data_IF_974043530412
#
_entry.id   IF_974043530412
#
_cell.length_a   1.000
_cell.length_b   1.000
_cell.length_c   1.000
_cell.angle_alpha   90.00
_cell.angle_beta   90.00
_cell.angle_gamma   90.00
#
_symmetry.space_group_name_H-M   'P 1'
#
loop_
_entity.id
_entity.type
_entity.pdbx_description
1 polymer ?
#
# COMPACT_ATOMS: atom_id res chain seq x y z
N UNK A 1 -19.68 -30.86 -4.51
CA UNK A 1 -20.14 -30.04 -5.79
C UNK A 1 -21.64 -29.38 -4.66
N UNK A 2 -22.19 -28.40 -4.10
CA UNK A 2 -22.92 -28.00 -3.35
C UNK A 2 -22.84 -27.53 -1.90
N UNK A 3 -21.84 -26.77 -1.61
CA UNK A 3 -22.17 -25.94 -0.23
C UNK A 3 -21.11 -24.06 -0.62
N UNK A 4 -21.69 -23.43 -1.27
CA UNK A 4 -20.91 -22.29 -1.95
C UNK A 4 -22.25 -21.63 -2.31
N UNK A 5 -23.28 -21.01 -1.72
CA UNK A 5 -23.96 -20.21 -1.98
C UNK A 5 -25.23 -20.50 -0.95
N UNK A 6 -25.07 -18.80 -0.35
CA UNK A 6 -25.87 -18.55 1.01
C UNK A 6 -24.57 -17.20 1.35
N UNK A 7 -24.74 -15.61 0.94
CA UNK A 7 -25.01 -14.59 1.61
C UNK A 7 -24.77 -13.25 1.01
N UNK A 8 -25.38 -13.73 0.13
CA UNK A 8 -26.02 -12.89 -0.60
C UNK A 8 -27.25 -12.13 -0.46
N UNK A 9 -27.68 -11.00 0.15
CA UNK A 9 -28.54 -10.64 0.58
C UNK A 9 -28.77 -9.99 1.91
N UNK A 10 -27.91 -9.10 2.75
CA UNK A 10 -28.03 -8.45 3.53
C UNK A 10 -27.10 -7.40 3.62
N UNK A 11 -27.67 -5.97 3.37
CA UNK A 11 -26.34 -4.93 3.54
C UNK A 11 -26.07 -4.87 5.09
N UNK A 12 -25.31 -6.13 5.66
CA UNK A 12 -24.88 -5.07 6.90
C UNK A 12 -23.36 -4.76 5.83
N UNK A 13 -23.59 -3.70 6.47
CA UNK A 13 -22.01 -2.65 6.72
C UNK A 13 -21.12 -4.09 7.11
N UNK A 14 -20.40 -4.72 6.30
CA UNK A 14 -19.25 -5.52 6.74
C UNK A 14 -18.35 -4.65 7.32
N UNK A 15 -18.12 -5.46 8.87
CA UNK A 15 -16.76 -4.79 9.87
C UNK A 15 -16.24 -4.29 9.21
N UNK A 16 -15.04 -3.33 9.34
CA UNK A 16 -13.76 -2.67 8.43
C UNK A 16 -12.75 -3.89 8.39
N UNK A 17 -12.03 -4.10 7.39
CA UNK A 17 -11.31 -5.30 7.06
C UNK A 17 -10.33 -5.01 8.60
N UNK A 18 -9.84 -3.76 8.86
CA UNK A 18 -8.75 -3.57 10.15
C UNK A 18 -9.53 -4.32 11.52
N UNK A 19 -10.73 -4.92 11.75
CA UNK A 19 -11.33 -5.26 12.79
C UNK A 19 -11.03 -6.67 13.07
N UNK A 20 -10.92 -7.58 11.79
CA UNK A 20 -10.24 -8.69 12.25
C UNK A 20 -8.68 -9.50 12.26
N UNK A 21 -9.23 -10.19 13.22
CA UNK A 21 -7.34 -10.66 14.16
C UNK A 21 -6.67 -11.47 13.20
N UNK A 22 -7.41 -12.30 12.44
CA UNK A 22 -7.29 -13.67 11.40
C UNK A 22 -6.24 -13.43 11.02
N UNK A 23 -5.02 -13.85 10.44
CA UNK A 23 -3.91 -13.60 9.88
C UNK A 23 -4.52 -14.01 8.10
N UNK A 24 -4.11 -12.84 7.34
CA UNK A 24 -4.30 -12.85 5.69
C UNK A 24 -3.67 -14.08 5.20
N UNK A 25 -4.73 -14.86 5.27
CA UNK A 25 -4.48 -16.33 4.69
C UNK A 25 -5.52 -17.32 4.59
N UNK A 26 -5.90 -17.71 3.58
CA UNK A 26 -7.30 -19.20 2.69
C UNK A 26 -6.23 -19.77 2.57
N UNK A 27 -7.06 -20.61 1.80
CA UNK A 27 -6.46 -22.19 1.01
C UNK A 27 -5.65 -21.45 -0.35
N UNK A 28 -4.55 -22.46 -0.15
CA UNK A 28 -3.60 -22.00 -0.85
C UNK A 28 -3.77 -22.21 -2.62
N UNK A 29 -3.34 -21.46 -3.07
CA UNK A 29 -4.05 -21.09 -5.05
C UNK A 29 -2.99 -21.63 -5.50
N UNK A 30 -2.73 -23.09 -6.49
CA UNK A 30 -1.76 -23.16 -7.32
C UNK A 30 -1.84 -21.66 -8.55
N UNK A 31 -1.03 -21.95 -9.33
CA UNK A 31 -0.65 -20.75 -10.43
C UNK A 31 -2.07 -20.56 -11.12
N UNK A 32 -2.62 -21.27 -11.39
CA UNK A 32 -3.52 -21.71 -12.67
C UNK A 32 -5.09 -20.97 -11.91
N UNK A 33 -5.00 -21.59 -10.82
CA UNK A 33 -6.39 -20.93 -9.90
C UNK A 33 -6.22 -19.89 -9.04
N UNK A 34 -4.98 -19.18 -9.46
CA UNK A 34 -4.70 -17.73 -9.11
C UNK A 34 -5.44 -16.75 -9.79
N UNK A 35 -4.81 -17.43 -11.50
CA UNK A 35 -5.42 -16.76 -12.49
C UNK A 35 -6.42 -16.70 -13.07
N UNK A 36 -7.48 -17.41 -12.37
CA UNK A 36 -9.12 -17.93 -12.55
C UNK A 36 -9.53 -16.91 -11.68
N UNK A 37 -9.18 -17.13 -10.00
CA UNK A 37 -9.53 -16.10 -8.93
C UNK A 37 -9.48 -14.49 -9.68
N UNK A 38 -8.30 -14.68 -10.63
CA UNK A 38 -8.04 -12.73 -10.65
C UNK A 38 -8.91 -12.27 -11.57
N UNK A 39 -9.37 -13.33 -12.62
CA UNK A 39 -10.53 -13.20 -13.04
C UNK A 39 -12.21 -12.99 -12.67
N UNK A 40 -11.98 -13.52 -11.50
CA UNK A 40 -13.27 -13.95 -11.15
C UNK A 40 -13.48 -12.44 -9.91
N UNK A 41 -12.42 -11.67 -9.43
CA UNK A 41 -11.95 -10.97 -8.87
C UNK A 41 -12.29 -9.68 -9.38
N UNK A 42 -11.38 -9.66 -10.71
CA UNK A 42 -11.61 -8.60 -11.33
C UNK A 42 -13.34 -8.12 -11.90
N UNK A 43 -13.57 -8.79 -11.91
CA UNK A 43 -15.63 -8.99 -12.51
C UNK A 43 -16.33 -8.48 -11.14
N UNK A 44 -15.87 -8.97 -9.98
CA UNK A 44 -16.51 -8.52 -8.87
C UNK A 44 -16.12 -7.26 -8.39
N UNK A 45 -14.57 -6.30 -8.37
CA UNK A 45 -13.68 -5.22 -8.09
C UNK A 45 -14.65 -3.94 -9.12
N UNK A 46 -15.44 -3.86 -8.79
CA UNK A 46 -16.11 -2.35 -9.23
C UNK A 46 -15.92 -0.88 -8.84
N UNK A 47 -15.46 -0.06 -9.79
CA UNK A 47 -15.35 1.10 -9.19
C UNK A 47 -16.05 2.31 -9.15
N UNK A 48 -15.90 3.43 -8.16
CA UNK A 48 -16.84 4.14 -8.26
C UNK A 48 -15.95 5.85 -8.09
N UNK A 49 -16.48 6.83 -8.77
CA UNK A 49 -15.90 8.18 -8.82
C UNK A 49 -16.36 8.82 -7.64
N UNK A 50 -17.28 8.20 -6.91
CA UNK A 50 -17.77 8.62 -4.85
C UNK A 50 -17.60 7.51 -4.41
N UNK A 51 -16.47 7.11 -3.80
CA UNK A 51 -16.35 6.56 -2.84
C UNK A 51 -16.34 7.32 -1.23
N UNK A 52 -16.82 6.25 -0.43
CA UNK A 52 -17.25 6.98 1.06
C UNK A 52 -15.77 6.94 1.70
N UNK A 53 -16.05 7.55 2.10
CA UNK A 53 -14.61 8.05 3.60
C UNK A 53 -13.84 6.56 4.25
N UNK A 54 -13.07 6.35 4.28
CA UNK A 54 -12.30 5.38 4.85
C UNK A 54 -11.28 5.77 5.90
N UNK A 55 -10.49 4.91 6.37
CA UNK A 55 -9.68 4.77 7.34
C UNK A 55 -8.77 5.07 6.24
N UNK A 56 -7.41 6.33 6.57
CA UNK A 56 -6.06 6.09 5.76
C UNK A 56 -5.00 5.12 6.07
N UNK A 57 -4.81 4.82 4.76
CA UNK A 57 -4.11 3.26 5.17
C UNK A 57 -2.55 3.93 5.89
N UNK A 58 -2.22 4.85 5.85
CA UNK A 58 -1.22 6.22 6.29
C UNK A 58 -1.00 5.75 8.28
N UNK A 59 -2.47 6.16 8.10
CA UNK A 59 -2.49 5.79 9.78
C UNK A 59 -2.89 4.70 10.33
N UNK A 60 -3.45 3.48 9.30
CA UNK A 60 -3.45 1.99 9.88
C UNK A 60 -2.20 1.81 10.08
N UNK A 61 -0.96 1.80 8.89
CA UNK A 61 0.47 2.21 9.21
C UNK A 61 1.18 2.36 10.35
N UNK A 62 0.86 3.17 10.87
CA UNK A 62 1.36 3.94 11.94
C UNK A 62 0.84 3.00 13.14
N UNK A 63 -0.47 2.62 13.40
CA UNK A 63 -0.55 1.41 14.34
C UNK A 63 -0.23 0.10 14.14
N UNK A 64 -0.06 -0.21 12.96
CA UNK A 64 0.73 -1.27 12.50
C UNK A 64 2.30 -1.03 13.05
N UNK A 65 2.73 -0.47 12.70
CA UNK A 65 4.30 0.42 13.57
C UNK A 65 4.24 0.45 15.04
N UNK A 66 3.25 0.61 15.49
CA UNK A 66 3.29 0.81 16.71
C UNK A 66 3.48 0.05 17.82
N UNK A 67 2.59 -1.26 17.28
CA UNK A 67 2.40 -2.91 17.82
C UNK A 67 3.29 -3.89 17.57
N UNK A 68 4.09 -3.60 16.72
CA UNK A 68 4.98 -4.53 15.96
C UNK A 68 6.11 -4.56 16.57
N UNK A 69 6.14 -3.02 16.75
CA UNK A 69 7.50 -2.37 17.90
C UNK A 69 7.92 -3.14 19.22
N UNK A 70 6.09 -2.96 19.59
CA UNK A 70 5.79 -3.40 21.29
C UNK A 70 6.02 -4.88 21.46
N UNK A 71 5.26 -5.65 20.25
CA UNK A 71 5.90 -7.09 20.20
C UNK A 71 7.34 -7.65 19.99
N UNK A 72 8.11 -6.99 19.25
CA UNK A 72 9.70 -7.23 19.44
C UNK A 72 9.91 -6.86 20.64
N UNK A 73 9.81 -5.73 21.55
CA UNK A 73 10.14 -5.28 22.57
C UNK A 73 9.68 -6.26 23.79
N UNK A 74 8.42 -6.91 23.36
CA UNK A 74 8.24 -8.14 24.28
C UNK A 74 8.64 -9.74 24.42
N UNK A 75 9.18 -9.70 23.06
CA UNK A 75 10.02 -10.44 22.31
C UNK A 75 11.16 -10.43 23.12
N UNK A 76 11.96 -9.81 22.53
CA UNK A 76 13.24 -9.82 23.30
C UNK A 76 13.14 -9.89 24.81
N UNK A 77 13.00 -8.95 25.64
CA UNK A 77 12.57 -9.30 27.37
C UNK A 77 12.62 -10.87 27.30
N UNK A 78 11.58 -11.44 26.89
CA UNK A 78 11.42 -13.13 26.88
C UNK A 78 13.00 -13.80 26.78
N UNK A 79 13.68 -13.60 25.89
CA UNK A 79 15.09 -14.12 25.65
C UNK A 79 15.66 -13.89 26.47
N UNK A 80 16.09 -12.37 26.44
CA UNK A 80 16.78 -11.94 28.03
C UNK A 80 16.81 -13.00 29.07
N UNK A 81 15.03 -13.02 29.41
CA UNK A 81 14.89 -14.28 30.61
C UNK A 81 14.98 -15.72 30.51
N UNK A 82 16.06 -15.94 29.80
CA UNK A 82 16.32 -17.67 29.51
C UNK A 82 14.64 -17.72 29.13
N UNK A 83 13.71 -17.51 29.08
CA UNK A 83 12.60 -18.19 28.30
C UNK A 83 12.79 -18.50 26.85
N UNK A 84 11.89 -19.96 26.69
CA UNK A 84 12.23 -20.03 25.12
C UNK A 84 11.04 -19.56 24.31
N UNK A 85 11.77 -18.67 23.70
CA UNK A 85 10.97 -18.20 22.47
C UNK A 85 9.89 -19.06 21.64
N UNK A 86 8.75 -18.46 20.96
CA UNK A 86 8.24 -19.26 20.12
C UNK A 86 9.32 -18.72 18.92
N UNK A 87 9.34 -19.99 18.13
CA UNK A 87 9.73 -20.21 16.39
C UNK A 87 9.42 -18.67 15.41
N UNK A 88 8.34 -18.35 15.64
CA UNK A 88 7.98 -17.25 14.56
C UNK A 88 8.24 -15.66 15.36
N UNK A 89 8.29 -16.09 16.67
CA UNK A 89 8.44 -14.37 17.25
C UNK A 89 10.14 -14.08 16.74
N UNK A 90 10.70 -15.58 16.92
CA UNK A 90 12.50 -15.49 16.28
C UNK A 90 13.06 -14.50 15.20
N UNK A 91 11.46 -15.44 14.42
CA UNK A 91 11.71 -14.64 12.79
C UNK A 91 11.85 -13.00 13.45
N UNK A 92 10.87 -12.64 14.02
CA UNK A 92 10.69 -10.78 13.87
C UNK A 92 11.73 -10.59 14.61
N UNK A 93 12.10 -11.08 15.37
CA UNK A 93 13.28 -10.36 16.48
C UNK A 93 14.70 -10.59 15.24
N UNK A 94 14.80 -11.35 14.93
CA UNK A 94 15.91 -11.44 14.14
C UNK A 94 16.04 -10.33 13.07
N UNK A 95 14.81 -10.24 12.49
CA UNK A 95 14.28 -9.55 11.28
C UNK A 95 13.68 -8.14 11.41
N UNK A 96 13.89 -7.85 12.40
CA UNK A 96 12.74 -6.54 12.67
C UNK A 96 13.13 -5.33 11.92
N UNK A 97 14.61 -5.00 12.40
CA UNK A 97 15.00 -4.14 10.73
C UNK A 97 14.74 -4.15 9.64
N UNK A 98 14.41 -5.06 9.00
CA UNK A 98 13.70 -5.02 7.51
C UNK A 98 12.18 -4.26 7.70
N UNK A 99 11.82 -4.46 8.87
CA UNK A 99 10.12 -4.24 8.90
C UNK A 99 9.74 -2.41 8.87
N UNK A 100 11.18 -2.11 9.83
CA UNK A 100 11.35 -0.83 9.95
C UNK A 100 11.62 -0.04 8.89
N UNK A 101 12.42 -0.51 7.98
CA UNK A 101 12.81 -0.51 6.51
C UNK A 101 12.11 -0.29 5.44
N UNK A 102 10.81 -1.65 5.72
CA UNK A 102 9.93 -1.28 4.60
C UNK A 102 8.54 -0.28 5.01
N UNK A 103 8.46 -0.01 6.68
CA UNK A 103 7.90 0.95 7.12
C UNK A 103 8.28 2.64 6.29
N UNK A 104 9.33 2.86 6.54
CA UNK A 104 9.87 4.01 5.93
C UNK A 104 9.30 3.83 4.65
N UNK A 105 10.35 3.06 4.02
CA UNK A 105 9.69 3.06 2.61
C UNK A 105 8.37 3.17 2.13
N UNK A 106 7.32 2.53 2.82
CA UNK A 106 5.93 2.96 2.62
C UNK A 106 6.10 4.49 2.98
N UNK A 107 6.01 5.13 4.03
CA UNK A 107 6.21 6.38 4.25
C UNK A 107 6.51 7.61 2.93
N UNK A 108 7.59 7.05 2.45
CA UNK A 108 8.49 8.02 1.62
C UNK A 108 7.16 7.84 0.06
N UNK A 109 7.34 6.67 -0.61
CA UNK A 109 6.45 6.16 -1.14
C UNK A 109 4.68 5.80 -1.64
N UNK A 110 4.61 6.89 -0.41
CA UNK A 110 2.82 7.07 -0.31
C UNK A 110 2.72 8.12 -0.27
N UNK A 111 2.82 9.38 -0.87
CA UNK A 111 2.06 10.59 -1.10
C UNK A 111 0.53 10.30 -1.19
N UNK A 112 0.18 11.64 -0.58
CA UNK A 112 -1.06 11.52 -0.21
C UNK A 112 -1.98 11.81 -1.33
N UNK A 113 -1.23 12.82 -2.09
CA UNK A 113 -1.62 12.92 -4.07
C UNK A 113 -1.91 12.01 -4.54
N UNK A 114 -1.06 10.60 -4.30
CA UNK A 114 -1.21 9.60 -5.61
C UNK A 114 -1.84 8.98 -5.10
N UNK A 115 -2.29 8.21 -3.54
CA UNK A 115 -3.58 7.47 -3.58
C UNK A 115 -4.67 7.71 -3.43
N UNK A 116 -5.12 9.36 -3.61
CA UNK A 116 -6.47 9.83 -4.07
C UNK A 116 -6.64 9.92 -5.20
N UNK A 117 -5.89 9.45 -6.10
CA UNK A 117 -6.42 9.36 -8.11
C UNK A 117 -6.50 7.66 -7.84
N UNK A 118 -5.92 6.65 -7.36
CA UNK A 118 -6.47 5.50 -7.62
C UNK A 118 -7.74 5.19 -7.88
N UNK A 119 -8.45 4.26 -8.86
CA UNK A 119 -9.55 3.90 -8.76
C UNK A 119 -10.05 3.36 -7.65
N UNK A 120 -11.32 4.05 -6.62
CA UNK A 120 -12.03 3.05 -5.72
C UNK A 120 -12.69 1.63 -5.86
N UNK A 121 -13.04 1.13 -4.91
CA UNK A 121 -14.12 -0.07 -4.83
C UNK A 121 -15.32 0.74 -4.31
N UNK A 122 -16.15 0.42 -5.13
CA UNK A 122 -17.37 0.44 -5.26
C UNK A 122 -18.42 -0.36 -3.97
N UNK A 123 -17.97 -1.51 -3.91
CA UNK A 123 -18.91 -2.43 -2.94
C UNK A 123 -17.50 -3.48 -2.32
N UNK A 124 -17.61 -4.44 -1.89
CA UNK A 124 -17.09 -5.29 -1.00
C UNK A 124 -16.58 -4.91 -0.08
N UNK A 125 -15.37 -6.01 0.78
CA UNK A 125 -15.02 -5.71 2.04
C UNK A 125 -13.89 -4.32 1.87
N UNK A 126 -13.61 -3.84 1.00
CA UNK A 126 -12.56 -2.63 0.63
C UNK A 126 -12.69 -1.35 0.11
N UNK A 127 -14.67 -1.74 0.56
CA UNK A 127 -14.76 -0.71 -0.22
C UNK A 127 -14.60 1.17 -0.04
N UNK A 128 -14.28 1.65 -0.83
CA UNK A 128 -13.76 2.92 -0.46
C UNK A 128 -12.03 2.70 -0.40
N UNK A 129 -11.65 2.08 -0.48
CA UNK A 129 -10.27 1.61 -0.72
C UNK A 129 -10.15 1.48 -2.29
N UNK A 130 -8.40 1.69 -2.72
CA UNK A 130 -8.28 1.46 -4.14
C UNK A 130 -8.20 -0.37 -4.69
N UNK A 131 -8.64 -0.37 -5.89
CA UNK A 131 -8.71 -1.60 -6.39
C UNK A 131 -7.70 -2.26 -6.11
N UNK A 132 -6.24 -1.88 -6.73
CA UNK A 132 -5.06 -2.38 -6.37
C UNK A 132 -4.90 -2.89 -5.35
N UNK A 133 -5.42 -2.12 -3.88
CA UNK A 133 -5.33 -2.95 -2.51
C UNK A 133 -6.07 -4.24 -2.38
N UNK A 134 -7.45 -4.57 -2.98
CA UNK A 134 -8.22 -5.65 -3.07
C UNK A 134 -7.33 -6.50 -3.84
N UNK A 135 -6.89 -6.43 -4.76
CA UNK A 135 -5.91 -7.30 -5.74
C UNK A 135 -4.50 -8.05 -5.18
N UNK A 136 -3.80 -6.82 -4.52
CA UNK A 136 -2.98 -7.18 -3.71
C UNK A 136 -2.90 -8.22 -2.43
N UNK A 137 -4.50 -7.43 -1.66
CA UNK A 137 -4.63 -8.58 -0.62
C UNK A 137 -5.34 -9.66 -1.32
N UNK A 138 -5.83 -9.69 -1.69
CA UNK A 138 -6.24 -11.49 -2.80
C UNK A 138 -5.34 -12.23 -3.16
N UNK A 139 -3.91 -11.51 -3.67
CA UNK A 139 -2.87 -12.32 -3.95
C UNK A 139 -1.93 -13.04 -2.61
N UNK A 140 -2.37 -12.13 -1.34
CA UNK A 140 -1.17 -12.60 -0.46
C UNK A 140 -1.77 -13.28 0.68
N UNK A 141 -3.33 -12.86 0.65
CA UNK A 141 -4.18 -14.14 0.94
C UNK A 141 -4.04 -15.73 0.38
N UNK A 142 -3.83 -15.87 -0.41
CA UNK A 142 -4.33 -17.15 -0.96
C UNK A 142 -2.84 -17.59 -1.96
N UNK A 143 -1.65 -16.59 -1.52
CA UNK A 143 0.03 -17.09 -1.38
C UNK A 143 0.00 -17.18 -0.13
N UNK A 144 -0.16 -17.00 0.63
CA UNK A 144 0.51 -17.21 2.44
C UNK A 144 1.81 -16.26 2.59
N UNK A 145 1.43 -15.22 1.83
CA UNK A 145 2.20 -14.18 1.68
C UNK A 145 3.71 -14.51 1.11
N UNK A 146 4.04 -15.39 0.33
CA UNK A 146 4.63 -15.73 -0.59
C UNK A 146 4.61 -14.70 -1.80
N UNK A 147 5.59 -14.48 -2.05
CA UNK A 147 5.63 -13.39 -2.94
C UNK A 147 6.85 -14.11 -4.16
N UNK A 148 6.51 -14.22 -5.58
CA UNK A 148 7.23 -15.02 -6.71
C UNK A 148 6.45 -13.97 -7.83
N UNK A 149 8.03 -12.79 -8.62
CA UNK A 149 7.35 -11.74 -9.33
C UNK A 149 7.11 -12.61 -10.82
N UNK A 150 7.12 -13.86 -11.51
CA UNK A 150 6.65 -14.55 -12.36
C UNK A 150 5.06 -14.79 -12.21
N UNK A 151 4.82 -15.04 -10.81
CA UNK A 151 3.03 -15.39 -10.50
C UNK A 151 2.41 -14.10 -10.29
N UNK A 152 3.06 -13.48 -9.71
CA UNK A 152 2.83 -11.74 -9.56
C UNK A 152 2.20 -11.64 -10.71
N UNK A 153 3.30 -11.60 -11.73
CA UNK A 153 2.53 -10.85 -13.23
C UNK A 153 1.51 -11.85 -13.91
N UNK A 154 1.75 -13.12 -13.41
CA UNK A 154 0.20 -13.94 -13.81
C UNK A 154 -0.62 -13.97 -13.71
N UNK A 155 -1.03 -13.41 -12.31
CA UNK A 155 -1.99 -12.82 -11.62
C UNK A 155 -2.53 -11.48 -12.17
N UNK A 156 -1.69 -10.79 -12.31
CA UNK A 156 -1.85 -9.17 -12.51
C UNK A 156 -2.45 -9.36 -14.11
N UNK A 157 -1.85 -9.95 -14.92
CA UNK A 157 -1.85 -10.30 -16.54
C UNK A 157 -3.69 -10.71 -16.47
N UNK A 158 -3.68 -11.88 -15.84
CA UNK A 158 -5.17 -12.63 -15.45
C UNK A 158 -6.60 -11.39 -15.22
N UNK A 159 -6.19 -10.99 -13.93
CA UNK A 159 -6.79 -9.82 -13.68
C UNK A 159 -7.15 -8.64 -15.02
N UNK A 160 -6.44 -8.07 -15.48
CA UNK A 160 -6.79 -7.17 -16.91
C UNK A 160 -7.41 -7.70 -18.23
N UNK A 161 -7.22 -9.03 -18.07
CA UNK A 161 -8.27 -9.57 -19.17
C UNK A 161 -9.46 -9.44 -19.00
N UNK A 162 -10.19 -8.70 -17.65
CA UNK A 162 -11.87 -8.56 -16.83
C UNK A 162 -11.66 -6.86 -17.40
N UNK A 163 -10.77 -6.37 -16.64
CA UNK A 163 -10.47 -5.39 -16.24
C UNK A 163 -9.21 -5.11 -16.15
N UNK A 164 -8.76 -3.76 -17.41
CA UNK A 164 -7.76 -3.16 -17.24
C UNK A 164 -7.23 -2.08 -16.52
N UNK A 165 -6.09 -2.66 -15.53
CA UNK A 165 -5.42 -1.69 -14.44
C UNK A 165 -4.84 -0.77 -15.08
N UNK A 166 -4.92 0.71 -14.60
CA UNK A 166 -4.45 2.24 -14.81
C UNK A 166 -2.75 2.03 -14.79
N UNK A 167 -1.74 2.87 -15.36
CA UNK A 167 -0.77 3.00 -14.99
C UNK A 167 -0.18 3.21 -13.89
N UNK A 168 -0.55 4.20 -12.95
CA UNK A 168 -0.65 4.43 -11.54
C UNK A 168 -1.46 3.24 -11.01
N UNK A 169 -1.98 2.18 -10.99
CA UNK A 169 -2.69 1.22 -10.75
C UNK A 169 -1.37 0.05 -10.33
N UNK A 170 -1.00 0.09 -11.72
CA UNK A 170 0.35 -0.73 -11.54
C UNK A 170 1.53 -0.48 -10.93
N UNK A 171 1.86 0.81 -10.70
CA UNK A 171 2.89 1.49 -10.29
C UNK A 171 2.63 1.41 -8.55
N UNK A 172 1.20 1.05 -8.05
CA UNK A 172 1.13 1.49 -6.31
C UNK A 172 0.75 -0.25 -6.36
N UNK A 173 1.17 -1.52 -7.34
CA UNK A 173 1.00 -2.96 -7.03
C UNK A 173 2.30 -3.09 -5.59
N UNK A 174 3.24 -2.51 -6.06
CA UNK A 174 4.78 -2.73 -5.18
C UNK A 174 4.34 -2.36 -3.31
N UNK A 175 3.49 -1.10 -3.68
CA UNK A 175 3.87 -0.21 -2.09
C UNK A 175 2.39 -1.36 -1.58
N UNK A 176 1.74 -1.23 -2.69
CA UNK A 176 0.54 -1.94 -1.78
C UNK A 176 0.42 -3.61 -1.28
N UNK A 177 1.37 -4.32 -1.56
CA UNK A 177 1.96 -5.91 -1.32
C UNK A 177 2.95 -5.27 0.21
N UNK A 178 3.88 -4.39 -0.03
CA UNK A 178 4.54 -3.85 1.39
C UNK A 178 3.54 -3.32 2.64
N UNK A 179 2.79 -3.13 1.98
CA UNK A 179 1.27 -2.36 3.16
C UNK A 179 0.17 -3.81 3.42
N UNK A 180 0.30 -5.03 2.42
CA UNK A 180 -0.86 -5.77 2.85
C UNK A 180 0.35 -6.49 3.89
N UNK A 181 1.64 -6.87 3.17
CA UNK A 181 2.71 -7.86 4.42
C UNK A 181 2.50 -7.13 5.67
N UNK A 182 3.01 -6.50 6.01
CA UNK A 182 2.68 -5.09 7.01
C UNK A 182 1.62 -5.55 8.24
N UNK A 183 0.47 -5.68 7.20
CA UNK A 183 -0.74 -5.43 8.23
C UNK A 183 -1.08 -7.18 8.27
N UNK A 184 -0.93 -8.15 7.55
CA UNK A 184 -0.59 -9.55 8.57
C UNK A 184 0.43 -10.07 9.41
N UNK A 185 2.00 -9.44 8.86
CA UNK A 185 2.58 -9.31 10.29
C UNK A 185 2.31 -8.84 11.49
N UNK A 186 1.56 -8.03 11.35
CA UNK A 186 0.64 -7.42 12.63
C UNK A 186 -0.14 -8.20 13.47
N UNK A 187 -0.87 -9.16 12.33
CA UNK A 187 -2.00 -9.46 13.00
C UNK A 187 -1.12 -11.15 13.44
N UNK A 188 -0.02 -11.61 12.89
CA UNK A 188 0.63 -12.73 13.69
C UNK A 188 1.38 -12.39 14.72
N UNK A 189 1.87 -11.08 14.98
CA UNK A 189 2.32 -10.57 16.19
C UNK A 189 1.57 -10.38 16.85
N UNK A 190 -0.13 -10.14 16.84
CA UNK A 190 -1.01 -10.35 18.04
C UNK A 190 -1.36 -11.57 18.17
N UNK A 191 -1.41 -12.47 17.44
CA UNK A 191 -1.49 -14.00 17.96
C UNK A 191 -0.15 -14.52 18.57
N UNK A 192 0.81 -14.67 18.24
CA UNK A 192 1.82 -14.32 19.18
C UNK A 192 2.49 -14.38 20.65
N UNK A 193 1.52 -13.04 20.32
CA UNK A 193 1.57 -12.21 21.80
C UNK A 193 0.35 -12.80 22.70
N UNK A 194 -0.84 -13.20 22.27
CA UNK A 194 -2.03 -14.19 23.07
C UNK A 194 -1.38 -15.28 23.04
N UNK A 195 -0.32 -16.24 22.54
CA UNK A 195 -0.06 -17.41 22.58
C UNK A 195 1.15 -17.25 23.48
N UNK A 196 1.74 -16.58 23.37
CA UNK A 196 2.84 -15.88 24.70
C UNK A 196 2.10 -15.69 25.95
N UNK A 197 1.23 -14.96 25.98
CA UNK A 197 0.39 -15.05 27.32
C UNK A 197 -0.64 -15.83 28.07
N UNK A 198 -0.82 -16.58 27.51
CA UNK A 198 -1.27 -17.80 27.81
C UNK A 198 -0.65 -19.17 27.79
N UNK A 199 0.94 -19.11 27.15
CA UNK A 199 1.82 -20.16 28.00
C UNK A 199 2.75 -19.57 29.22
N UNK A 200 2.60 -18.20 29.38
CA UNK A 200 3.40 -17.94 30.79
C UNK A 200 2.00 -17.99 31.77
N UNK A 201 0.70 -17.92 31.62
CA UNK A 201 -0.38 -18.39 32.75
C UNK A 201 -0.11 -19.84 33.06
N UNK A 202 -0.26 -20.73 31.84
CA UNK A 202 0.25 -22.04 31.74
C UNK A 202 1.36 -22.48 32.99
N UNK A 203 2.34 -22.00 32.59
CA UNK A 203 3.48 -21.96 33.05
C UNK A 203 3.63 -22.21 34.69
N UNK A 204 2.99 -20.56 35.15
CA UNK A 204 2.57 -19.95 36.36
C UNK A 204 1.95 -21.11 37.11
N UNK A 205 0.78 -21.26 36.65
CA UNK A 205 0.32 -22.81 37.04
C UNK A 205 0.68 -23.77 37.67
N UNK A 206 0.90 -24.61 36.10
CA UNK A 206 2.38 -25.45 36.10
C UNK A 206 3.01 -25.34 37.84
N UNK A 207 3.91 -24.52 37.60
CA UNK A 207 5.13 -24.19 38.81
C UNK A 207 4.49 -24.10 39.98
N UNK A 208 2.96 -23.74 40.58
CA UNK A 208 2.82 -23.61 41.96
C UNK A 208 1.86 -25.44 42.06
N UNK A 209 1.43 -26.26 40.80
CA UNK A 209 1.20 -27.15 41.07
C UNK A 209 2.31 -28.11 41.85
N UNK A 210 3.25 -28.08 40.93
CA UNK A 210 4.26 -28.79 41.05
C UNK A 210 5.09 -28.79 42.25
N UNK A 211 4.72 -27.22 42.58
CA UNK A 211 5.06 -27.03 44.68
C UNK A 211 4.75 -28.37 45.07
N UNK A 212 5.77 -28.59 46.10
CA UNK A 212 5.72 -29.90 47.08
C UNK A 212 4.31 -29.70 47.74
N UNK A 213 3.68 -30.66 48.34
CA UNK A 213 2.42 -30.21 49.11
C UNK A 213 1.45 -29.22 47.97
N UNK A 214 1.18 -28.74 47.26
CA UNK A 214 0.18 -27.36 47.25
C UNK A 214 -0.73 -27.70 45.90
N UNK A 215 -0.33 -28.75 45.54
CA UNK A 215 -1.18 -29.30 43.79
C UNK A 215 -2.66 -29.26 44.08
N UNK A 216 -3.47 -29.12 45.12
CA UNK A 216 -5.11 -29.26 45.19
C UNK A 216 -5.11 -27.97 45.62
N UNK A 217 -4.32 -27.49 46.27
CA UNK A 217 -4.79 -25.88 47.02
C UNK A 217 -4.53 -24.72 45.99
N UNK A 218 -3.27 -24.95 44.71
CA UNK A 218 -3.33 -24.16 43.95
C UNK A 218 -4.27 -24.03 43.25
N UNK A 219 -4.51 -25.32 42.37
CA UNK A 219 -5.24 -25.64 41.55
C UNK A 219 -7.14 -25.21 41.87
N UNK A 220 -7.02 -25.28 43.67
CA UNK A 220 -8.72 -24.63 43.94
C UNK A 220 -8.58 -23.58 43.58
N UNK A 221 -7.47 -22.60 43.95
CA UNK A 221 -7.25 -21.12 43.95
C UNK A 221 -7.25 -20.50 42.77
N UNK A 222 -6.67 -21.54 41.49
CA UNK A 222 -6.95 -20.61 40.77
C UNK A 222 -8.00 -21.02 39.69
N UNK A 223 -8.55 -22.04 39.75
CA UNK A 223 -9.83 -22.34 39.75
C UNK A 223 -11.04 -21.11 40.16
N UNK A 224 -10.68 -20.42 41.36
CA UNK A 224 -11.16 -19.28 42.11
C UNK A 224 -10.98 -18.37 41.54
N UNK A 225 -9.91 -17.97 41.09
CA UNK A 225 -9.43 -16.63 40.22
C UNK A 225 -9.79 -16.39 39.05
N UNK A 226 -10.12 -17.53 38.29
CA UNK A 226 -10.30 -17.51 36.76
C UNK A 226 -11.62 -17.22 36.47
N UNK A 227 -12.14 -16.59 35.28
CA UNK A 227 -13.27 -16.05 35.06
C UNK A 227 -14.33 -17.44 34.55
N UNK A 228 -15.91 -17.54 34.69
CA UNK A 228 -15.87 -18.70 34.09
C UNK A 228 -16.01 -19.10 32.77
N UNK A 229 -15.22 -18.50 31.84
CA UNK A 229 -15.22 -18.73 30.64
C UNK A 229 -14.44 -20.03 29.71
N UNK A 230 -14.90 -20.31 28.98
CA UNK A 230 -13.78 -20.83 28.08
C UNK A 230 -12.16 -21.21 28.65
N UNK A 231 -11.73 -22.11 28.52
CA UNK A 231 -9.87 -22.28 28.75
C UNK A 231 -9.37 -22.49 27.24
N UNK A 232 -8.67 -21.02 27.12
CA UNK A 232 -7.62 -21.23 25.71
C UNK A 232 -7.26 -22.67 26.23
N UNK A 233 -7.76 -23.20 24.33
CA UNK A 233 -6.33 -23.92 24.15
C UNK A 233 -5.29 -23.81 23.84
N UNK A 234 -4.66 -23.04 23.72
CA UNK A 234 -2.76 -22.56 23.89
C UNK A 234 -2.86 -22.93 25.48
N UNK A 235 -3.26 -22.59 26.62
CA UNK A 235 -3.13 -22.87 28.35
C UNK A 235 -3.45 -24.15 28.04
N UNK A 236 -4.65 -25.09 27.45
CA UNK A 236 -4.53 -26.21 27.50
C UNK A 236 -3.63 -26.80 27.55
N UNK A 237 -2.99 -26.55 26.28
CA UNK A 237 -2.19 -27.57 25.41
C UNK A 237 -0.66 -27.02 26.25
N UNK A 238 -0.08 -26.08 26.64
CA UNK A 238 0.91 -25.85 27.60
C UNK A 238 0.79 -26.88 28.57
N UNK A 239 -0.51 -26.38 29.32
CA UNK A 239 -0.40 -27.10 30.61
C UNK A 239 -0.26 -28.43 30.46
N UNK A 240 -0.63 -28.81 29.16
CA UNK A 240 -1.36 -30.42 29.17
C UNK A 240 0.32 -31.08 28.54
N UNK A 241 1.17 -30.31 28.55
CA UNK A 241 2.61 -30.38 27.76
C UNK A 241 3.71 -30.61 29.28
N UNK A 242 3.05 -29.71 29.84
CA UNK A 242 4.14 -29.68 31.47
C UNK A 242 3.73 -30.95 32.52
N UNK A 243 2.66 -31.07 32.06
CA UNK A 243 2.27 -31.74 33.07
C UNK A 243 2.26 -33.71 32.44
N UNK A 244 2.45 -34.03 31.02
CA UNK A 244 2.57 -35.01 30.80
C UNK A 244 3.70 -36.01 31.47
N UNK A 245 4.42 -35.82 32.01
CA UNK A 245 5.94 -36.56 32.52
C UNK A 245 5.21 -36.76 34.10
N UNK A 246 4.40 -36.21 34.80
CA UNK A 246 3.95 -36.69 36.25
C UNK A 246 3.05 -37.20 36.64
N UNK A 247 3.12 -38.27 37.81
CA UNK A 247 2.25 -39.72 37.89
C UNK A 247 0.89 -38.79 37.98
N UNK A 248 0.16 -39.60 37.46
CA UNK A 248 -1.88 -38.93 37.15
C UNK A 248 -2.41 -39.41 38.27
N UNK A 249 -2.12 -40.27 39.36
CA UNK A 249 -2.53 -39.96 41.24
C UNK A 249 -2.05 -38.84 41.93
N UNK A 250 -1.06 -38.08 41.18
CA UNK A 250 -1.04 -36.76 42.03
C UNK A 250 -1.44 -35.43 41.56
N UNK A 251 -1.98 -35.58 40.47
CA UNK A 251 -2.32 -34.41 39.45
C UNK A 251 -3.56 -34.22 38.73
N UNK A 252 -4.44 -33.02 39.89
CA UNK A 252 -5.54 -33.50 39.79
C UNK A 252 -5.71 -32.25 38.69
N UNK A 253 -4.66 -31.66 38.16
CA UNK A 253 -5.17 -30.90 36.80
C UNK A 253 -5.21 -30.95 35.57
N UNK A 254 -5.40 -32.35 35.02
CA UNK A 254 -5.32 -32.91 33.82
C UNK A 254 -6.86 -33.34 34.11
N UNK A 255 -7.07 -33.80 35.02
CA UNK A 255 -8.50 -34.19 35.25
C UNK A 255 -9.54 -32.98 35.26
N UNK A 256 -8.76 -31.99 35.80
CA UNK A 256 -9.64 -30.56 35.64
C UNK A 256 -9.68 -29.87 34.18
N UNK A 257 -8.56 -30.63 33.86
CA UNK A 257 -8.56 -29.32 32.21
C UNK A 257 -9.72 -30.56 31.30
N UNK A 258 -9.27 -31.83 31.36
CA UNK A 258 -10.11 -33.04 30.59
C UNK A 258 -11.32 -32.44 30.95
N UNK A 259 -12.02 -32.07 32.20
CA UNK A 259 -13.30 -32.00 32.53
C UNK A 259 -14.16 -30.07 31.77
N UNK A 260 -12.93 -29.87 31.97
CA UNK A 260 -13.57 -28.42 31.52
C UNK A 260 -13.46 -28.27 29.70
N UNK A 261 -12.29 -28.87 29.21
CA UNK A 261 -12.25 -29.37 27.90
C UNK A 261 -13.87 -29.71 27.30
N UNK A 262 -13.89 -30.70 27.92
CA UNK A 262 -15.26 -31.74 27.83
C UNK A 262 -16.66 -30.51 27.56
N UNK A 263 -16.42 -29.66 28.56
CA UNK A 263 -17.81 -28.76 28.86
C UNK A 263 -17.65 -27.80 27.61
N UNK A 264 -16.71 -27.47 27.09
CA UNK A 264 -16.45 -27.16 25.39
C UNK A 264 -16.92 -27.57 24.54
N UNK A 265 -16.52 -29.26 24.41
CA UNK A 265 -16.89 -29.89 23.56
C UNK A 265 -15.15 -30.49 23.02
N UNK A 266 -14.77 -29.93 23.56
CA UNK A 266 -13.12 -30.64 22.88
C UNK A 266 -12.62 -30.94 23.69
N UNK A 267 -11.23 -31.76 23.70
CA UNK A 267 -10.42 -32.34 24.40
C UNK A 267 -8.95 -32.23 24.46
N UNK A 268 -7.76 -32.36 25.43
CA UNK A 268 -6.68 -31.71 25.42
C UNK A 268 -5.80 -32.45 24.01
N UNK A 269 -6.09 -33.50 23.51
CA UNK A 269 -5.46 -34.01 22.39
C UNK A 269 -6.05 -33.21 21.47
N UNK A 270 -7.33 -32.80 21.33
CA UNK A 270 -7.79 -31.14 20.07
C UNK A 270 -7.35 -30.39 20.20
N UNK A 271 -6.80 -29.99 22.01
CA UNK A 271 -6.45 -28.46 21.97
C UNK A 271 -4.76 -28.44 21.69
N UNK A 272 -4.13 -29.60 21.76
CA UNK A 272 -2.54 -29.78 21.59
C UNK A 272 -2.40 -29.73 19.98
N UNK A 273 -3.39 -30.12 19.34
CA UNK A 273 -3.17 -30.56 17.88
C UNK A 273 -3.50 -29.24 17.50
N UNK A 274 -4.79 -28.37 17.83
CA UNK A 274 -4.56 -27.34 17.41
C UNK A 274 -4.01 -25.94 17.49
N UNK A 275 -3.17 -25.84 18.43
CA UNK A 275 -1.55 -25.17 19.13
C UNK A 275 -0.80 -25.68 18.15
N UNK A 276 -0.35 -26.49 17.90
CA UNK A 276 0.59 -26.82 16.86
C UNK A 276 0.47 -26.85 16.23
N UNK A 277 -0.72 -26.91 15.26
CA UNK A 277 -0.92 -26.15 14.06
C UNK A 277 -0.94 -25.04 13.48
N UNK A 278 -1.34 -23.98 14.44
CA UNK A 278 -1.68 -22.77 14.44
C UNK A 278 -0.01 -22.16 14.69
N UNK A 279 0.71 -22.78 15.63
CA UNK A 279 2.02 -22.69 15.82
C UNK A 279 2.77 -22.66 14.55
N UNK A 280 2.51 -23.76 13.66
CA UNK A 280 3.42 -23.90 12.83
C UNK A 280 3.25 -23.51 11.64
N UNK A 281 1.60 -23.04 11.60
CA UNK A 281 1.14 -22.44 10.05
C UNK A 281 1.89 -20.57 10.25
N UNK A 282 1.99 -19.90 11.73
CA UNK A 282 2.23 -18.77 11.88
C UNK A 282 4.15 -18.85 11.42
N UNK A 283 4.49 -19.51 11.96
CA UNK A 283 6.09 -19.95 11.51
C UNK A 283 6.42 -19.59 10.33
N UNK A 284 5.29 -20.41 8.88
CA UNK A 284 5.26 -20.43 7.91
C UNK A 284 5.16 -18.89 6.76
N UNK A 285 3.96 -18.41 7.63
CA UNK A 285 3.47 -17.31 7.17
C UNK A 285 4.86 -16.04 7.55
N UNK A 286 5.01 -15.89 8.71
CA UNK A 286 6.33 -15.06 9.47
C UNK A 286 7.63 -15.27 8.48
N UNK A 287 8.28 -16.38 8.01
CA UNK A 287 8.73 -16.86 7.40
C UNK A 287 8.70 -16.00 5.98
N UNK A 288 7.67 -16.48 5.67
CA UNK A 288 6.90 -15.91 4.26
C UNK A 288 6.95 -14.51 3.83
N UNK A 289 6.35 -14.02 4.67
CA UNK A 289 6.21 -12.13 5.20
C UNK A 289 7.67 -11.53 4.77
N UNK A 290 8.82 -12.33 5.45
CA UNK A 290 10.17 -11.56 5.67
C UNK A 290 10.66 -12.12 4.66
N UNK A 291 10.47 -12.87 3.71
CA UNK A 291 11.12 -13.50 2.26
C UNK A 291 10.74 -12.89 1.88
N UNK A 292 9.74 -12.43 1.26
CA UNK A 292 8.81 -11.83 0.06
C UNK A 292 9.31 -10.24 0.39
N UNK A 293 9.48 -9.63 1.62
CA UNK A 293 9.65 -8.33 1.83
C UNK A 293 10.95 -7.79 1.43
N UNK A 294 12.30 -9.08 1.46
CA UNK A 294 13.77 -8.85 0.40
C UNK A 294 13.40 -8.95 -0.70
N UNK A 295 12.75 -9.73 -1.31
CA UNK A 295 12.41 -9.79 -2.51
C UNK A 295 11.90 -8.97 -3.02
N UNK A 296 10.51 -8.04 -2.44
CA UNK A 296 10.21 -7.42 -2.96
C UNK A 296 10.89 -5.82 -3.21
N UNK A 297 12.13 -5.91 -1.95
CA UNK A 297 13.06 -4.98 -1.84
C UNK A 297 14.21 -4.86 -3.17
N UNK A 298 14.16 -6.08 -3.45
CA UNK A 298 15.62 -6.24 -4.44
C UNK A 298 15.29 -6.47 -6.10
N UNK A 299 13.75 -6.69 -6.03
CA UNK A 299 13.26 -6.42 -7.37
C UNK A 299 13.18 -5.23 -8.46
N UNK A 300 13.34 -5.70 -9.89
CA UNK A 300 13.69 -4.16 -10.59
C UNK A 300 12.36 -4.22 -10.65
N UNK A 301 11.08 -3.20 -10.06
CA UNK A 301 9.80 -2.69 -10.28
C UNK A 301 9.47 -2.35 -11.55
N UNK A 302 10.32 -1.70 -12.34
CA UNK A 302 10.26 -1.07 -13.63
C UNK A 302 9.94 -2.29 -14.89
N UNK A 303 11.14 -3.21 -14.47
CA UNK A 303 11.16 -4.57 -15.59
C UNK A 303 9.68 -5.54 -15.57
N UNK A 304 9.20 -5.64 -13.97
CA UNK A 304 8.11 -6.34 -13.38
C UNK A 304 6.56 -5.08 -14.14
N UNK A 305 6.53 -3.97 -13.83
CA UNK A 305 5.56 -2.80 -14.73
C UNK A 305 5.87 -3.20 -15.81
N UNK A 306 7.03 -3.00 -16.75
CA UNK A 306 7.17 -3.00 -18.25
C UNK A 306 6.42 -4.42 -18.79
N UNK A 307 6.27 -5.60 -17.70
CA UNK A 307 6.00 -6.84 -18.59
C UNK A 307 4.18 -7.07 -18.27
N UNK A 308 3.96 -5.99 -17.47
CA UNK A 308 2.21 -5.99 -17.50
C UNK A 308 1.55 -5.22 -18.00
N UNK A 309 2.30 -4.06 -18.42
CA UNK A 309 1.62 -2.72 -18.59
C UNK A 309 0.91 -3.07 -20.51
N UNK A 310 -0.47 -2.59 -20.04
CA UNK A 310 -1.10 -3.07 -21.22
C UNK A 310 -0.81 -1.92 -21.92
N UNK A 311 -0.61 -0.67 -21.83
CA UNK A 311 -0.49 0.66 -22.25
C UNK A 311 1.00 0.50 -23.47
N UNK A 312 2.00 -0.16 -22.36
CA UNK A 312 3.19 -0.61 -23.00
C UNK A 312 3.34 -1.53 -23.95
N UNK A 313 2.59 -2.45 -23.99
CA UNK A 313 2.31 -3.75 -25.02
C UNK A 313 1.91 -2.70 -26.40
N UNK A 314 0.60 -2.09 -26.09
CA UNK A 314 0.13 -1.28 -27.13
C UNK A 314 1.29 -0.30 -28.03
N UNK A 315 2.22 0.52 -27.34
CA UNK A 315 3.25 1.06 -28.15
C UNK A 315 4.21 0.52 -28.39
N UNK A 316 4.64 -1.04 -27.91
CA UNK A 316 5.90 -1.83 -28.29
C UNK A 316 5.17 -2.40 -30.02
N UNK A 317 4.20 -2.81 -29.71
CA UNK A 317 3.79 -3.54 -31.07
C UNK A 317 3.48 -2.66 -32.00
N UNK A 318 3.65 -1.21 -32.32
CA UNK A 318 3.11 -0.29 -33.19
C UNK A 318 4.04 0.72 -33.30
N UNK A 319 5.33 0.92 -32.32
CA UNK A 319 6.11 2.03 -33.01
C UNK A 319 7.64 1.49 -31.82
N UNK A 320 8.91 2.38 -32.50
CA UNK A 320 9.94 2.04 -31.74
C UNK A 320 9.84 2.06 -30.11
N UNK A 321 9.06 2.36 -29.20
CA UNK A 321 9.09 2.13 -28.03
C UNK A 321 9.52 1.61 -27.39
N UNK A 322 9.97 0.33 -27.72
CA UNK A 322 10.62 -1.10 -26.97
C UNK A 322 12.30 -0.73 -27.26
N UNK A 323 12.29 0.20 -28.27
CA UNK A 323 14.06 0.46 -28.40
C UNK A 323 14.46 1.85 -27.06
N UNK A 324 13.38 2.62 -26.32
CA UNK A 324 13.70 3.34 -25.93
C UNK A 324 14.32 3.19 -24.81
N UNK A 325 15.15 3.95 -23.90
CA UNK A 325 15.46 4.03 -22.45
C UNK A 325 14.31 4.23 -21.61
N UNK A 326 14.41 3.21 -20.10
CA UNK A 326 13.37 3.87 -19.35
C UNK A 326 12.72 5.34 -18.95
N UNK A 327 13.53 6.72 -18.74
CA UNK A 327 13.04 7.81 -18.44
C UNK A 327 12.31 8.37 -19.89
N UNK A 328 12.56 7.84 -21.22
CA UNK A 328 12.07 8.17 -21.88
C UNK A 328 10.37 7.45 -22.74
N UNK A 329 10.52 6.01 -22.15
CA UNK A 329 9.49 5.45 -21.86
C UNK A 329 8.11 5.99 -21.24
N UNK A 330 8.91 6.32 -19.86
CA UNK A 330 7.55 6.95 -19.03
C UNK A 330 7.55 8.18 -19.53
N UNK A 331 8.03 8.98 -20.24
CA UNK A 331 7.72 10.32 -20.25
C UNK A 331 5.68 10.12 -21.39
N UNK A 332 6.39 8.93 -22.17
CA UNK A 332 4.99 9.11 -22.95
C UNK A 332 3.92 8.36 -21.60
N UNK A 333 4.54 7.07 -21.15
CA UNK A 333 2.85 6.95 -19.94
C UNK A 333 2.88 7.98 -18.92
N UNK A 334 3.52 8.71 -18.76
CA UNK A 334 3.07 10.19 -17.63
C UNK A 334 2.37 11.21 -18.88
N UNK A 335 2.46 10.74 -20.22
CA UNK A 335 1.52 12.26 -21.06
C UNK A 335 0.33 11.64 -21.23
N UNK A 336 0.20 9.94 -20.98
CA UNK A 336 -1.10 9.31 -21.78
C UNK A 336 -1.99 9.45 -20.29
N UNK A 337 -1.06 9.29 -19.09
CA UNK A 337 -1.86 9.26 -17.62
C UNK A 337 -2.67 10.53 -17.34
N UNK A 338 -1.82 11.49 -18.08
CA UNK A 338 -2.40 12.98 -18.05
C UNK A 338 -3.17 13.28 -18.72
N UNK A 339 -3.28 13.04 -19.82
CA UNK A 339 -4.49 13.27 -21.06
C UNK A 339 -5.74 12.37 -20.65
N UNK A 340 -5.52 10.96 -20.34
CA UNK A 340 -6.57 10.11 -19.89
C UNK A 340 -7.30 11.03 -18.64
N UNK A 341 -6.36 11.74 -17.37
CA UNK A 341 -7.15 11.92 -16.54
C UNK A 341 -7.92 13.38 -16.68
N UNK A 342 -7.47 13.97 -17.68
CA UNK A 342 -8.34 15.39 -18.38
C UNK A 342 -9.46 14.90 -19.57
N UNK A 343 -9.61 13.78 -20.01
CA UNK A 343 -10.60 13.15 -20.96
C UNK A 343 -11.68 12.07 -20.44
N UNK A 344 -12.91 12.15 -21.10
CA UNK A 344 -13.38 10.52 -21.00
C UNK A 344 -12.81 8.97 -21.18
N UNK A 345 -11.59 9.35 -22.29
CA UNK A 345 -10.74 8.31 -22.55
C UNK A 345 -9.71 7.44 -21.50
N UNK A 346 -9.74 6.68 -21.72
CA UNK A 346 -9.30 5.49 -21.05
C UNK A 346 -7.75 5.60 -21.34
N UNK A 347 -6.47 5.31 -20.41
CA UNK A 347 -5.10 5.12 -21.29
C UNK A 347 -5.15 4.27 -22.24
N UNK A 348 -5.47 3.41 -22.19
CA UNK A 348 -5.62 2.75 -23.99
C UNK A 348 -5.84 3.75 -25.06
N UNK A 349 -7.08 4.31 -24.80
CA UNK A 349 -8.05 4.69 -25.51
C UNK A 349 -6.69 6.18 -26.38
N UNK A 350 -6.17 6.49 -25.23
CA UNK A 350 -5.24 8.01 -25.31
C UNK A 350 -3.66 7.00 -26.38
N UNK A 351 -3.49 6.24 -25.86
CA UNK A 351 -2.43 5.38 -26.61
C UNK A 351 -2.53 4.92 -28.27
N UNK A 352 -4.24 4.21 -28.33
CA UNK A 352 -4.58 3.83 -29.71
C UNK A 352 -4.63 4.80 -29.77
N UNK A 353 -5.19 6.49 -29.96
CA UNK A 353 -5.52 7.21 -30.66
C UNK A 353 -4.16 8.30 -30.82
N UNK A 354 -3.00 8.33 -30.07
CA UNK A 354 -1.66 8.74 -30.56
C UNK A 354 -1.50 7.70 -31.93
N UNK A 355 -1.28 6.42 -31.68
CA UNK A 355 -0.73 5.55 -32.38
C UNK A 355 -1.22 5.40 -33.99
N UNK A 356 -2.78 5.75 -33.84
CA UNK A 356 -3.92 6.32 -35.26
C UNK A 356 -3.14 7.42 -35.85
N UNK A 357 -2.75 8.52 -34.88
CA UNK A 357 -2.44 10.15 -35.23
C UNK A 357 -0.98 9.63 -36.22
N UNK A 358 -0.05 9.10 -35.35
CA UNK A 358 1.29 8.50 -35.77
C UNK A 358 1.23 7.68 -37.08
N UNK A 359 0.44 6.77 -37.55
CA UNK A 359 -0.25 6.44 -38.88
C UNK A 359 -0.88 6.95 -39.66
N UNK A 360 -1.56 7.50 -39.83
CA UNK A 360 -2.16 8.85 -40.69
C UNK A 360 -1.25 9.40 -41.50
N UNK A 361 -0.06 9.98 -41.51
CA UNK A 361 0.88 10.68 -41.52
C UNK A 361 1.92 9.99 -42.93
N UNK A 362 1.30 9.21 -44.01
CA UNK A 362 1.97 8.38 -44.65
C UNK A 362 3.22 8.73 -45.72
N UNK A 363 2.68 10.26 -46.14
CA UNK A 363 3.39 11.29 -47.56
C UNK A 363 4.59 11.66 -47.37
N UNK A 364 5.21 12.10 -46.53
CA UNK A 364 6.04 12.73 -46.49
C UNK A 364 7.90 11.35 -46.61
N UNK A 365 9.09 11.90 -47.02
CA UNK A 365 9.82 10.97 -47.13
C UNK A 365 11.78 12.31 -46.53
N UNK A 366 10.79 13.00 -45.62
CA UNK A 366 11.54 13.80 -45.06
C UNK A 366 11.85 13.29 -43.50
N UNK A 367 12.51 13.96 -43.00
CA UNK A 367 13.43 13.57 -41.30
C UNK A 367 12.07 13.88 -40.59
N UNK A 368 11.50 15.37 -40.60
CA UNK A 368 10.16 15.77 -39.92
C UNK A 368 9.03 14.73 -40.68
N UNK A 369 8.74 13.41 -41.36
CA UNK A 369 7.58 12.71 -41.73
C UNK A 369 7.96 11.64 -40.82
N UNK A 370 9.58 11.11 -40.46
CA UNK A 370 9.66 10.51 -39.40
C UNK A 370 9.24 11.12 -37.62
N UNK A 371 9.97 12.10 -37.50
CA UNK A 371 9.41 12.46 -36.36
C UNK A 371 8.19 12.83 -35.88
N UNK A 372 7.29 13.11 -37.36
CA UNK A 372 5.08 13.15 -36.95
C UNK A 372 4.50 11.85 -37.26
N UNK A 373 5.62 10.80 -37.13
CA UNK A 373 5.20 9.13 -37.62
C UNK A 373 5.56 8.28 -36.27
N UNK A 374 6.22 9.05 -35.25
CA UNK A 374 6.33 8.90 -33.81
C UNK A 374 5.33 9.43 -32.70
N UNK A 375 4.61 8.15 -32.42
CA UNK A 375 3.59 8.79 -30.95
C UNK A 375 4.12 9.55 -30.10
N UNK A 376 5.65 9.60 -29.49
CA UNK A 376 6.21 10.57 -28.95
C UNK A 376 5.65 12.38 -29.14
N UNK A 377 5.66 12.57 -30.96
CA UNK A 377 5.40 13.43 -31.13
C UNK A 377 4.05 14.15 -30.99
N UNK A 378 2.74 13.07 -30.71
CA UNK A 378 1.47 13.47 -30.90
C UNK A 378 1.47 13.57 -29.10
N UNK A 379 2.11 13.21 -28.34
CA UNK A 379 1.98 12.83 -27.03
C UNK A 379 2.43 13.78 -26.23
N UNK A 380 3.65 14.24 -26.58
CA UNK A 380 4.31 14.85 -25.99
C UNK A 380 4.67 16.78 -26.70
N UNK A 381 4.74 16.14 -27.81
CA UNK A 381 5.13 17.81 -29.12
C UNK A 381 3.81 18.10 -29.28
N UNK A 382 4.49 18.60 -30.94
CA UNK A 382 3.72 19.47 -31.78
C UNK A 382 2.42 19.31 -32.07
N UNK A 383 2.49 17.77 -32.54
CA UNK A 383 0.83 16.88 -32.54
C UNK A 383 -0.05 16.67 -31.49
N UNK A 384 0.34 17.07 -30.15
CA UNK A 384 -0.93 16.93 -28.61
C UNK A 384 -1.51 17.76 -28.98
N UNK A 385 -2.09 19.20 -29.56
CA UNK A 385 -2.70 19.74 -29.87
C UNK A 385 -3.84 19.17 -30.76
N UNK A 386 -3.42 18.65 -31.25
CA UNK A 386 -4.60 17.95 -32.45
C UNK A 386 -4.79 16.43 -31.60
N UNK A 387 -4.23 15.70 -31.04
CA UNK A 387 -4.67 15.05 -29.92
C UNK A 387 -5.34 15.03 -29.01
N UNK A 388 -5.23 16.07 -28.38
CA UNK A 388 -6.08 16.81 -26.93
C UNK A 388 -7.64 16.88 -27.96
N UNK A 389 -7.73 17.68 -28.94
CA UNK A 389 -8.92 17.95 -29.62
C UNK A 389 -9.97 16.58 -29.80
N UNK A 390 -9.12 15.22 -30.02
CA UNK A 390 -9.47 14.22 -30.96
C UNK A 390 -10.15 13.65 -29.58
N UNK A 391 -9.61 13.72 -28.20
CA UNK A 391 -9.81 12.85 -27.19
C UNK A 391 -10.92 13.46 -26.35
N UNK A 392 -10.94 14.54 -26.40
CA UNK A 392 -12.10 15.61 -25.89
C UNK A 392 -11.10 16.19 -25.01
N UNK A 393 -10.25 16.07 -24.32
CA UNK A 393 -9.03 16.91 -23.38
C UNK A 393 -9.63 18.04 -22.43
N UNK A 394 -9.60 18.43 -21.67
CA UNK A 394 -10.37 19.70 -20.78
C UNK A 394 -9.07 19.97 -20.23
N UNK A 395 -8.41 20.65 -20.56
CA UNK A 395 -6.74 21.22 -19.54
C UNK A 395 -7.39 21.89 -18.03
N UNK A 396 -6.24 21.42 -17.41
CA UNK A 396 -7.21 22.00 -15.76
C UNK A 396 -6.62 23.24 -15.52
N UNK A 397 -7.30 24.23 -14.73
CA UNK A 397 -6.33 25.48 -15.13
C UNK A 397 -4.89 25.78 -14.90
N UNK A 398 -4.38 25.10 -13.94
CA UNK A 398 -2.79 24.82 -13.90
C UNK A 398 -2.10 24.88 -14.85
N UNK A 399 -2.33 23.66 -15.88
CA UNK A 399 -1.84 23.48 -17.22
C UNK A 399 -2.17 24.22 -18.19
N UNK A 400 -3.23 25.60 -18.36
CA UNK A 400 -3.83 26.41 -19.04
C UNK A 400 -2.94 27.77 -18.38
N UNK A 401 -2.62 27.63 -17.08
CA UNK A 401 -1.65 28.90 -16.84
C UNK A 401 0.12 28.47 -17.11
N UNK A 402 0.13 27.02 -17.06
CA UNK A 402 1.83 27.00 -17.54
C UNK A 402 2.12 27.37 -18.90
N UNK A 403 0.62 26.49 -19.66
CA UNK A 403 0.88 26.81 -21.27
C UNK A 403 0.93 28.17 -21.67
N UNK A 404 0.56 28.78 -21.02
CA UNK A 404 -0.08 30.92 -21.10
C UNK A 404 1.27 31.20 -20.52
N UNK A 405 2.31 30.58 -19.68
CA UNK A 405 3.74 31.31 -19.21
C UNK A 405 4.74 30.65 -20.67
N UNK A 406 4.53 29.29 -20.69
CA UNK A 406 5.30 28.77 -22.19
C UNK A 406 5.52 29.55 -23.15
N UNK A 407 4.20 30.39 -23.36
CA UNK A 407 3.61 30.58 -24.76
C UNK A 407 4.21 32.60 -24.83
N UNK A 408 4.18 32.66 -23.87
CA UNK A 408 4.84 33.80 -23.37
C UNK A 408 6.06 34.41 -23.80
N UNK A 409 7.45 33.13 -23.38
CA UNK A 409 8.65 32.66 -23.33
C UNK A 409 9.57 33.42 -22.61
N UNK A 410 10.90 33.95 -22.78
CA UNK A 410 11.91 34.52 -21.88
C UNK A 410 10.73 35.88 -22.01
N UNK A 411 10.47 36.54 -23.04
CA UNK A 411 9.92 37.83 -22.39
C UNK A 411 8.73 37.90 -21.95
N UNK A 412 7.95 36.84 -21.42
CA UNK A 412 6.83 36.91 -20.50
C UNK A 412 7.89 37.00 -19.34
N UNK A 413 8.63 36.02 -19.35
CA UNK A 413 9.04 35.72 -17.76
C UNK A 413 9.60 36.82 -17.47
N UNK A 414 10.31 37.62 -18.56
CA UNK A 414 10.91 38.95 -17.54
C UNK A 414 10.13 40.18 -17.76
N UNK A 415 8.87 39.86 -18.35
CA UNK A 415 7.56 41.13 -18.38
C UNK A 415 7.23 40.88 -16.84
N UNK A 416 6.59 39.45 -16.73
CA UNK A 416 6.00 39.32 -14.84
C UNK A 416 7.31 39.97 -13.74
N UNK A 417 8.10 39.66 -13.87
CA UNK A 417 9.31 39.89 -13.33
C UNK A 417 9.09 41.67 -12.79
N UNK A 418 9.40 42.29 -14.16
CA UNK A 418 9.11 43.85 -14.10
C UNK A 418 7.87 44.17 -13.50
N UNK A 419 6.96 43.30 -14.15
CA UNK A 419 5.70 43.86 -13.33
C UNK A 419 5.12 43.87 -11.85
N UNK A 420 5.94 43.15 -11.34
CA UNK A 420 5.99 42.68 -10.20
C UNK A 420 6.61 43.25 -9.20
N UNK A 421 7.88 43.54 -9.79
CA UNK A 421 9.03 44.46 -9.11
C UNK A 421 7.92 46.04 -9.26
N UNK A 422 7.50 46.30 -10.65
CA UNK A 422 7.37 48.02 -10.44
C UNK A 422 5.89 47.85 -9.56
N UNK A 423 4.92 47.05 -9.50
CA UNK A 423 4.36 47.14 -8.42
C UNK A 423 4.89 47.07 -7.22
N UNK A 424 5.37 46.19 -6.32
CA UNK A 424 5.93 46.17 -5.05
C UNK A 424 6.66 47.55 -4.49
N UNK A 425 7.63 47.95 -5.99
CA UNK A 425 8.08 49.09 -5.71
C UNK A 425 7.28 50.66 -5.48
N UNK A 426 5.80 50.55 -6.56
CA UNK A 426 5.02 51.53 -6.75
C UNK A 426 4.35 51.52 -5.16
N UNK A 427 3.60 50.26 -4.81
CA UNK A 427 3.41 50.03 -3.56
C UNK A 427 4.11 50.83 -2.00
N UNK A 428 5.53 50.52 -2.49
CA UNK A 428 6.13 51.00 -1.38
C UNK A 428 6.42 52.35 -1.27
N UNK A 429 6.59 53.05 -2.59
CA UNK A 429 6.59 54.41 -2.74
C UNK A 429 5.47 55.27 -2.35
N UNK A 430 4.02 54.73 -2.69
CA UNK A 430 2.96 55.27 -2.57
C UNK A 430 2.39 55.26 -1.45
N UNK A 431 3.01 54.11 -0.29
CA UNK A 431 3.09 54.45 0.93
C UNK A 431 3.58 55.25 2.17
N UNK A 432 4.71 55.81 1.57
CA UNK A 432 5.86 56.82 1.80
C UNK A 432 5.67 57.66 1.37
N UNK A 433 5.05 58.01 -0.27
CA UNK A 433 4.66 59.73 -0.55
C UNK A 433 3.40 60.09 0.45
N UNK A 434 2.24 58.73 0.77
CA UNK A 434 1.26 59.43 1.38
C UNK A 434 1.43 59.68 3.02
N UNK A 435 2.76 59.36 3.46
CA UNK A 435 3.25 59.59 4.47
C UNK A 435 4.12 60.90 5.03
N UNK A 436 4.35 61.50 3.99
CA UNK A 436 4.73 62.96 3.85
C UNK A 436 6.31 63.33 3.25
N UNK A 437 6.68 62.10 2.78
CA UNK A 437 8.10 61.81 2.28
C UNK A 437 8.32 62.78 1.32
N UNK A 438 9.28 63.90 1.41
CA UNK A 438 9.90 64.58 0.07
C UNK A 438 10.29 64.00 -1.23
N UNK A 439 9.48 64.69 -2.40
CA UNK A 439 9.73 63.97 -3.66
C UNK A 439 10.98 63.24 -3.65
N UNK A 440 12.46 63.92 -3.23
CA UNK A 440 13.65 63.76 -3.79
C UNK A 440 13.87 62.34 -2.84
N UNK A 441 13.95 62.01 -1.57
CA UNK A 441 14.29 61.01 -0.87
C UNK A 441 12.91 60.01 -1.55
N UNK A 442 12.44 60.35 -1.91
CA UNK A 442 10.91 59.20 -2.86
C UNK A 442 11.90 58.61 -3.68
N UNK A 443 12.88 59.23 -4.87
CA UNK A 443 13.17 59.26 -5.88
C UNK A 443 14.55 58.19 -5.56
N UNK A 444 15.54 58.81 -4.16
CA UNK A 444 16.58 57.93 -3.67
C UNK A 444 15.89 56.84 -3.33
N UNK A 445 15.40 56.39 -2.79
CA UNK A 445 14.72 55.38 -2.62
C UNK A 445 14.23 53.87 -3.37
N UNK A 446 13.75 55.12 -4.68
CA UNK A 446 12.78 54.23 -5.44
C UNK A 446 14.36 53.50 -6.46
N UNK A 447 16.03 54.46 -6.43
CA UNK A 447 16.70 53.75 -7.01
C UNK A 447 17.77 52.86 -6.31
N UNK A 448 17.89 52.92 -4.91
CA UNK A 448 18.34 51.68 -4.44
C UNK A 448 17.61 50.71 -4.04
N UNK A 449 15.89 50.87 -4.03
CA UNK A 449 15.37 49.91 -3.69
C UNK A 449 14.66 49.21 -4.96
N UNK A 450 15.37 49.24 -6.31
CA UNK A 450 14.93 49.08 -7.51
C UNK A 450 15.64 47.30 -7.77
N UNK A 451 17.03 47.40 -7.13
CA UNK A 451 18.07 45.76 -7.17
C UNK A 451 17.52 44.91 -6.14
N UNK A 452 16.92 45.30 -5.03
CA UNK A 452 16.51 44.23 -4.17
C UNK A 452 14.82 44.04 -3.99
N UNK A 453 14.07 44.92 -4.91
CA UNK A 453 12.73 44.54 -4.94
C UNK A 453 12.37 43.44 -6.77
N UNK A 454 13.64 44.11 -7.13
CA UNK A 454 13.84 42.93 -8.46
C UNK A 454 14.32 41.67 -7.87
N UNK A 455 15.16 41.34 -7.22
CA UNK A 455 15.70 39.76 -6.66
C UNK A 455 14.37 39.18 -5.90
N UNK A 456 13.46 39.99 -5.37
CA UNK A 456 12.25 39.78 -4.30
C UNK A 456 11.02 39.24 -5.35
N UNK A 457 11.04 40.39 -6.48
CA UNK A 457 9.75 39.87 -7.39
C UNK A 457 10.71 38.28 -8.03
N UNK A 458 11.83 38.40 -8.57
CA UNK A 458 11.81 37.38 -9.25
C UNK A 458 11.96 35.59 -8.29
N UNK A 459 12.06 36.02 -7.08
CA UNK A 459 12.18 34.68 -6.24
C UNK A 459 10.29 34.32 -5.68
N UNK A 460 9.44 35.13 -5.59
CA UNK A 460 8.14 35.02 -5.83
C UNK A 460 7.61 34.39 -7.25
N UNK A 461 7.96 35.13 -8.44
CA UNK A 461 7.96 34.58 -9.90
C UNK A 461 8.49 33.14 -9.73
N UNK A 462 9.33 32.76 -9.58
CA UNK A 462 10.31 31.42 -9.64
C UNK A 462 9.40 30.58 -8.27
N UNK A 463 8.79 30.98 -7.10
CA UNK A 463 7.83 30.31 -6.50
C UNK A 463 7.11 30.01 -6.86
N UNK A 464 5.94 30.84 -7.30
CA UNK A 464 4.82 30.78 -8.12
C UNK A 464 4.71 29.66 -9.64
N UNK A 465 6.23 29.59 -9.87
CA UNK A 465 6.68 28.82 -10.93
C UNK A 465 6.53 27.21 -10.87
N UNK A 466 7.85 27.47 -9.58
CA UNK A 466 7.83 26.47 -9.28
C UNK A 466 6.83 25.51 -8.11
N UNK A 467 5.81 26.25 -7.91
CA UNK A 467 4.53 25.13 -7.38
C UNK A 467 4.06 24.96 -8.29
N UNK A 468 3.86 25.14 -10.09
CA UNK A 468 2.91 25.20 -10.67
C UNK A 468 3.14 23.59 -10.88
#
# INVERSE_FOLDING_TARGET
MFAYAKNFVARRRAAPPWNDISPVRQELFGTERLEQHAETLAAAQRVTDRPPQVRSLRSRLGENASVLLAAYKASAAELESERGVAPAAEWLLDNYHLVEDQIRDIREDLPPGYYRQLPKLADGPFVGYPRVFGLAWAYVTHTDSYFDPAILARFVAAYQRVQPLTIGELWAVAITLRIVLIENLRRLADQIDVARVARADAEGLADRLLAAGCARSALDADIGAREAGPISELFAAQLAKRMRDHDPQTNPALEWLEARLKLQGSSIDEAVQHAQQRQGASNVTVRNVITSMRLISDIDWAELFESVSLVDERLRGASSFAGMDFPTRNLYRSAIEQLARGSSATELDVADAALAAARAEKDGRDLDAERVRDPGYHLIAEGRPALERAIGFRPSLRLCFNRFSVRLGIGGYVGAILIVAAALLGGALWTLGSGGASPIWLIVIALFAAVPTTDVATALVNRVIGWG
#
